data_IF_959341786309
#
_entry.id   IF_959341786309
#
_cell.length_a   1.000
_cell.length_b   1.000
_cell.length_c   1.000
_cell.angle_alpha   90.00
_cell.angle_beta   90.00
_cell.angle_gamma   90.00
#
_symmetry.space_group_name_H-M   'P 1'
#
loop_
_entity.id
_entity.type
_entity.pdbx_description
1 polymer ?
#
# COMPACT_ATOMS: atom_id res chain seq x y z
N UNK A 1 19.90 -9.34 -30.20
CA UNK A 1 18.91 -9.93 -29.14
C UNK A 1 17.65 -10.94 -29.84
N UNK A 2 17.64 -11.80 -30.30
CA UNK A 2 16.63 -12.40 -31.33
C UNK A 2 15.37 -12.53 -30.47
N UNK A 3 15.08 -12.55 -29.30
CA UNK A 3 13.95 -13.42 -28.93
C UNK A 3 12.74 -12.35 -28.79
N UNK A 4 12.99 -10.65 -29.33
CA UNK A 4 11.69 -9.76 -28.81
C UNK A 4 11.59 -9.39 -27.51
N UNK A 5 12.74 -9.74 -26.28
CA UNK A 5 12.77 -9.43 -25.02
C UNK A 5 12.20 -8.11 -24.58
N UNK A 6 11.01 -7.88 -23.74
CA UNK A 6 11.13 -6.68 -23.33
C UNK A 6 12.24 -6.05 -22.85
N UNK A 7 12.76 -4.70 -22.87
CA UNK A 7 13.66 -3.95 -22.12
C UNK A 7 13.35 -3.44 -20.55
N UNK A 8 14.53 -3.27 -19.74
CA UNK A 8 14.28 -2.83 -18.33
C UNK A 8 13.52 -1.63 -18.32
N UNK A 9 13.53 -0.77 -19.30
CA UNK A 9 12.93 0.55 -19.14
C UNK A 9 11.63 0.05 -19.48
N UNK A 10 11.29 -0.39 -20.61
CA UNK A 10 9.63 -0.87 -20.82
C UNK A 10 9.26 -1.99 -20.10
N UNK A 11 9.54 -2.51 -18.82
CA UNK A 11 8.93 -3.18 -17.93
C UNK A 11 8.91 -2.30 -16.81
N UNK A 12 9.72 -1.24 -16.48
CA UNK A 12 9.51 -0.26 -15.47
C UNK A 12 8.33 0.23 -15.81
N UNK A 13 8.35 0.85 -17.04
CA UNK A 13 6.97 1.42 -17.45
C UNK A 13 5.69 0.58 -17.28
N UNK A 14 5.37 -0.48 -17.84
CA UNK A 14 4.31 -1.26 -17.64
C UNK A 14 3.87 -1.23 -15.94
N UNK A 15 5.51 -1.77 -15.07
CA UNK A 15 4.98 -2.59 -13.89
C UNK A 15 4.33 -0.72 -13.52
N UNK A 16 4.70 0.43 -13.56
CA UNK A 16 4.70 1.69 -13.08
C UNK A 16 3.05 2.29 -13.19
N UNK A 17 3.03 1.53 -14.34
CA UNK A 17 1.19 2.16 -15.26
C UNK A 17 0.64 1.38 -14.18
N UNK A 18 0.91 -0.12 -14.51
CA UNK A 18 -0.39 -1.39 -14.54
C UNK A 18 -0.76 -1.23 -12.89
N UNK A 19 0.25 -1.24 -11.69
CA UNK A 19 0.39 -1.25 -10.43
C UNK A 19 -0.35 -0.22 -9.55
N UNK A 20 -0.04 1.28 -10.24
CA UNK A 20 -0.55 2.57 -9.95
C UNK A 20 -1.98 2.42 -10.18
N UNK A 21 -2.43 2.18 -11.65
CA UNK A 21 -3.96 2.15 -11.70
C UNK A 21 -4.54 0.93 -11.52
N UNK A 22 -4.02 -0.19 -10.88
CA UNK A 22 -4.90 -1.55 -10.28
C UNK A 22 -4.58 -1.73 -9.13
N UNK A 23 -3.23 -1.41 -8.17
CA UNK A 23 -2.87 -1.99 -7.38
C UNK A 23 -2.73 -0.98 -6.24
N UNK A 24 -4.04 0.11 -6.60
CA UNK A 24 -3.66 1.23 -5.32
C UNK A 24 -5.02 1.08 -4.36
N UNK A 25 -5.57 -0.02 -4.05
CA UNK A 25 -5.86 -0.21 -2.62
C UNK A 25 -5.30 -0.57 -1.68
N UNK A 26 -5.40 -0.48 -0.67
CA UNK A 26 -4.52 -0.74 1.32
C UNK A 26 -5.86 -0.65 2.51
N UNK A 27 -5.84 -1.88 2.52
CA UNK A 27 -6.36 -2.19 3.75
C UNK A 27 -5.60 -2.17 5.06
N UNK A 28 -6.11 -1.79 5.95
CA UNK A 28 -4.91 -1.83 7.54
C UNK A 28 -6.02 -2.79 8.38
N UNK A 29 -4.78 -3.64 9.00
CA UNK A 29 -5.61 -4.60 9.81
C UNK A 29 -5.56 -4.49 11.30
N UNK A 30 -6.32 -4.53 12.22
CA UNK A 30 -5.95 -5.54 13.44
C UNK A 30 -5.01 -6.56 13.63
N UNK A 31 -4.82 -6.85 15.27
CA UNK A 31 -3.78 -7.49 15.80
C UNK A 31 -5.50 -9.22 15.70
N UNK A 32 -6.59 -8.96 15.43
CA UNK A 32 -6.89 -10.21 14.93
C UNK A 32 -7.42 -10.31 13.45
N UNK A 33 -6.74 -9.99 12.43
CA UNK A 33 -7.06 -9.53 10.85
C UNK A 33 -8.01 -9.34 10.74
N UNK A 34 -8.90 -8.53 10.89
CA UNK A 34 -10.09 -7.69 10.88
C UNK A 34 -9.93 -6.24 10.04
N UNK A 35 -10.63 -5.54 8.88
CA UNK A 35 -10.10 -4.90 8.05
C UNK A 35 -10.95 -3.53 9.27
N UNK A 36 -10.20 -2.62 9.27
CA UNK A 36 -10.10 -1.24 10.08
C UNK A 36 -10.00 -0.36 9.10
N UNK A 37 -9.59 -0.07 8.10
CA UNK A 37 -9.64 0.79 7.19
C UNK A 37 -9.48 0.25 5.24
N UNK A 38 -10.20 0.71 4.89
CA UNK A 38 -9.60 0.52 2.91
C UNK A 38 -9.97 1.87 2.35
N UNK A 39 -8.55 2.36 2.03
CA UNK A 39 -8.41 3.35 1.25
C UNK A 39 -8.09 3.35 -0.05
N UNK A 40 -8.21 4.51 -1.23
CA UNK A 40 -7.49 3.92 -2.45
C UNK A 40 -6.87 5.65 -2.34
N UNK A 41 -6.05 5.54 -3.77
CA UNK A 41 -5.24 6.79 -3.83
C UNK A 41 -6.51 7.67 -4.16
N UNK A 42 -7.09 7.56 -4.14
CA UNK A 42 -8.16 8.91 -4.93
C UNK A 42 -8.86 9.67 -3.19
N UNK A 43 -8.26 8.91 -2.13
CA UNK A 43 -8.32 8.98 -0.74
C UNK A 43 -6.79 9.84 -0.44
N UNK A 44 -7.08 11.06 -0.18
CA UNK A 44 -6.10 11.88 0.25
C UNK A 44 -4.73 11.07 1.42
N UNK A 45 -5.42 10.47 2.22
CA UNK A 45 -4.62 10.03 3.10
C UNK A 45 -3.67 8.83 2.13
N UNK A 46 -4.00 8.17 1.52
CA UNK A 46 -2.83 7.28 0.78
C UNK A 46 -2.57 7.83 -0.63
N UNK A 47 -0.95 7.69 -0.97
CA UNK A 47 -0.35 7.80 -1.93
C UNK A 47 0.33 7.37 -2.20
N UNK A 48 1.60 7.37 -3.04
CA UNK A 48 2.44 6.51 -4.08
C UNK A 48 3.58 7.47 -3.77
N UNK A 49 4.70 7.14 -2.90
CA UNK A 49 5.65 7.50 -3.04
C UNK A 49 6.97 7.27 -3.20
N UNK A 50 7.22 7.27 -4.35
CA UNK A 50 8.04 6.83 -5.18
C UNK A 50 8.31 7.17 -6.29
N UNK A 51 9.98 7.20 -6.95
CA UNK A 51 10.41 8.15 -7.97
C UNK A 51 10.19 6.96 -8.76
N UNK A 52 9.57 7.23 -10.18
CA UNK A 52 9.69 5.72 -11.40
C UNK A 52 10.97 5.22 -11.53
N UNK A 53 10.76 3.66 -11.94
CA UNK A 53 11.58 3.20 -11.95
C UNK A 53 12.05 2.43 -10.51
N UNK A 54 11.83 3.15 -9.49
CA UNK A 54 12.58 2.52 -8.20
C UNK A 54 11.83 1.25 -7.97
N UNK A 55 12.69 0.62 -7.41
CA UNK A 55 12.35 -0.55 -6.77
C UNK A 55 12.70 -1.01 -5.57
N UNK A 56 12.09 -0.91 -4.01
CA UNK A 56 10.58 -1.29 -4.46
C UNK A 56 9.83 0.05 -4.77
N UNK A 57 8.70 0.11 -4.94
CA UNK A 57 7.66 0.87 -5.25
C UNK A 57 6.55 1.57 -3.59
N UNK A 58 6.28 2.59 -3.24
CA UNK A 58 6.45 2.57 -2.08
C UNK A 58 4.76 3.14 -2.13
N UNK A 59 3.89 2.37 -1.85
CA UNK A 59 2.14 3.08 -1.07
C UNK A 59 2.30 3.51 0.26
N UNK A 60 2.20 4.43 0.30
CA UNK A 60 2.26 5.36 2.14
C UNK A 60 0.88 5.82 2.16
N UNK A 61 0.46 5.76 3.54
CA UNK A 61 -0.86 5.87 4.22
C UNK A 61 -0.79 6.75 5.62
N UNK A 62 -0.93 7.75 5.40
CA UNK A 62 -1.16 8.78 6.78
C UNK A 62 -2.47 8.77 7.76
N UNK A 63 -2.66 7.74 8.30
CA UNK A 63 -3.89 8.39 9.52
C UNK A 63 -3.66 8.63 10.62
N UNK A 64 -4.85 9.39 11.00
CA UNK A 64 -4.48 10.00 12.24
C UNK A 64 -6.16 9.48 13.21
N UNK A 65 -5.73 9.48 14.34
CA UNK A 65 -6.68 9.09 15.78
C UNK A 65 -7.94 9.90 16.00
N UNK A 66 -7.89 11.10 14.91
CA UNK A 66 -8.98 11.91 14.58
C UNK A 66 -9.81 11.60 13.28
N UNK A 67 -9.64 10.62 12.29
CA UNK A 67 -10.26 9.71 11.60
C UNK A 67 -11.64 9.60 12.31
N UNK A 68 -12.76 9.75 11.34
CA UNK A 68 -13.97 9.54 11.50
C UNK A 68 -14.29 7.24 11.61
N UNK A 69 -13.60 6.74 10.85
CA UNK A 69 -13.32 5.83 10.49
C UNK A 69 -13.04 5.13 11.64
N UNK A 70 -11.93 5.86 12.67
CA UNK A 70 -11.43 5.51 13.35
C UNK A 70 -12.49 5.01 15.21
N UNK A 71 -12.34 4.06 16.00
CA UNK A 71 -13.05 4.23 17.10
C UNK A 71 -12.15 3.28 18.13
N UNK A 72 -11.62 4.68 18.80
CA UNK A 72 -10.53 4.68 19.95
C UNK A 72 -10.94 3.99 20.95
N UNK A 73 -10.13 3.29 21.61
CA UNK A 73 -8.75 2.93 21.28
C UNK A 73 -9.06 1.92 19.76
N UNK A 74 -7.80 2.07 18.87
CA UNK A 74 -7.66 0.89 17.90
C UNK A 74 -6.68 0.84 17.36
N UNK A 75 -6.13 -0.85 17.72
CA UNK A 75 -4.96 -1.30 17.26
C UNK A 75 -4.44 -1.71 15.45
N UNK A 76 -4.04 -1.69 15.01
CA UNK A 76 -3.41 -1.65 13.65
C UNK A 76 -2.11 -2.51 13.82
N UNK A 77 -1.71 -3.69 12.95
CA UNK A 77 -0.67 -4.35 12.98
C UNK A 77 -0.40 -5.04 11.81
N UNK A 78 -1.10 -4.36 10.62
CA UNK A 78 -0.72 -5.20 8.94
C UNK A 78 -1.21 -4.16 8.00
N UNK A 79 -0.91 -4.06 6.91
CA UNK A 79 -1.40 -3.61 5.40
C UNK A 79 -1.37 -4.22 4.65
N UNK A 80 -2.51 -4.84 3.53
CA UNK A 80 -2.42 -5.27 3.02
C UNK A 80 -2.57 -4.80 1.06
N UNK A 81 -1.79 -4.48 0.56
CA UNK A 81 -2.46 -4.52 -0.88
C UNK A 81 -3.55 -4.57 -2.00
N UNK A 82 -4.39 -4.42 -2.24
CA UNK A 82 -4.95 -5.26 -2.97
C UNK A 82 -5.40 -4.74 -4.70
N UNK A 83 -5.71 -5.50 -5.82
CA UNK A 83 -6.30 -5.17 -7.00
C UNK A 83 -7.37 -4.26 -6.63
N UNK A 84 -7.68 -3.30 -6.62
CA UNK A 84 -9.19 -1.94 -6.42
C UNK A 84 -9.66 -2.70 -7.35
N UNK A 85 -11.30 -2.65 -6.75
CA UNK A 85 -12.79 -3.43 -7.13
C UNK A 85 -12.70 -4.62 -6.92
N UNK A 86 -11.60 -5.62 -6.41
CA UNK A 86 -11.23 -6.88 -6.33
C UNK A 86 -11.28 -7.68 -4.72
N UNK A 87 -10.77 -8.86 -4.86
CA UNK A 87 -10.49 -9.76 -3.69
C UNK A 87 -9.15 -9.95 -3.83
N UNK A 88 -8.78 -9.69 -5.13
CA UNK A 88 -7.19 -10.71 -4.94
C UNK A 88 -6.16 -9.64 -4.26
N UNK A 89 -5.52 -10.57 -3.26
CA UNK A 89 -4.38 -9.93 -2.51
C UNK A 89 -3.57 -9.48 -3.21
N UNK A 90 -2.56 -8.39 -2.95
CA UNK A 90 -1.40 -8.44 -4.02
C UNK A 90 0.06 -8.58 -3.11
N UNK A 91 0.06 -8.01 -1.96
CA UNK A 91 1.20 -7.73 -1.10
C UNK A 91 0.38 -7.73 0.65
N UNK A 92 1.10 -8.62 1.24
CA UNK A 92 0.75 -8.37 2.51
C UNK A 92 1.88 -8.10 3.66
N UNK A 93 2.11 -7.29 4.50
CA UNK A 93 2.99 -6.85 5.21
C UNK A 93 2.80 -7.01 6.70
N UNK A 94 3.13 -7.48 7.72
CA UNK A 94 2.74 -7.35 8.95
C UNK A 94 3.83 -5.92 9.65
N UNK A 95 3.06 -4.97 10.21
CA UNK A 95 3.99 -4.02 10.98
C UNK A 95 4.73 -4.10 12.13
N UNK A 96 5.05 -3.27 13.12
CA UNK A 96 4.84 -3.29 14.56
C UNK A 96 3.35 -2.76 14.92
N UNK A 97 3.24 -3.51 16.15
CA UNK A 97 1.69 -2.84 16.59
C UNK A 97 1.55 -1.42 17.20
N UNK A 98 0.64 -1.18 16.66
CA UNK A 98 0.57 0.67 17.04
C UNK A 98 -1.15 0.76 17.37
N UNK A 99 -1.20 1.39 18.57
CA UNK A 99 -2.99 1.77 19.22
C UNK A 99 -2.83 2.70 19.24
N UNK A 100 -3.84 3.65 18.22
CA UNK A 100 -4.41 4.91 18.30
C UNK A 100 -5.01 4.82 19.60
N UNK A 101 -4.98 5.97 20.86
CA UNK A 101 -5.45 6.30 22.17
C UNK A 101 -5.90 7.39 21.50
N UNK A 102 -5.36 8.22 21.25
CA UNK A 102 -6.04 9.91 21.31
C UNK A 102 -5.95 10.08 19.98
N UNK A 103 -6.84 11.08 19.68
CA UNK A 103 -7.04 12.17 18.43
C UNK A 103 -5.73 12.63 17.98
N UNK A 104 -4.85 13.31 18.78
CA UNK A 104 -3.22 13.32 18.09
C UNK A 104 -2.80 12.41 17.66
N UNK A 105 -2.79 11.09 17.86
CA UNK A 105 -1.77 10.10 17.18
C UNK A 105 -2.38 9.69 15.57
N UNK A 106 -0.82 9.82 15.47
CA UNK A 106 -0.80 9.63 14.17
C UNK A 106 -0.05 8.47 13.51
N UNK A 107 -0.23 7.46 12.57
CA UNK A 107 0.34 6.80 12.27
C UNK A 107 0.56 6.97 10.83
N UNK A 108 2.08 6.49 9.55
CA UNK A 108 2.80 6.56 8.84
C UNK A 108 3.08 5.64 8.67
N UNK A 109 2.66 4.65 7.58
CA UNK A 109 2.54 3.24 7.07
C UNK A 109 2.98 3.02 5.46
N UNK A 110 4.16 2.75 5.66
CA UNK A 110 4.96 2.27 4.07
C UNK A 110 4.72 1.39 3.69
N UNK A 111 4.37 0.79 2.56
CA UNK A 111 4.22 -0.26 2.21
C UNK A 111 4.72 -0.40 0.75
N UNK A 112 5.68 -1.26 1.49
CA UNK A 112 6.74 -0.94 -0.28
C UNK A 112 6.46 -2.65 -0.50
N UNK A 113 6.50 -2.44 -2.07
CA UNK A 113 5.81 -3.54 -2.90
C UNK A 113 7.68 -3.72 -3.89
N UNK A 114 7.48 -5.06 -3.59
CA UNK A 114 9.34 -5.28 -4.52
C UNK A 114 8.80 -5.72 -5.57
N UNK A 115 9.34 -5.87 -6.94
CA UNK A 115 9.50 -6.39 -7.96
C UNK A 115 10.72 -7.16 -8.35
N UNK A 116 10.29 -8.51 -9.18
CA UNK A 116 11.57 -9.54 -9.41
C UNK A 116 12.44 -8.10 -10.65
N UNK A 117 13.79 -8.20 -10.70
CA UNK A 117 14.13 -8.04 -11.71
C UNK A 117 14.64 -8.63 -13.15
N UNK A 118 14.10 -8.25 -14.31
CA UNK A 118 14.62 -8.25 -15.81
C UNK A 118 16.34 -9.20 -15.73
N UNK A 119 16.47 -10.04 -15.84
CA UNK A 119 17.85 -10.98 -16.15
C UNK A 119 18.40 -10.39 -17.75
#
# INVERSE_FOLDING_TARGET
MSRGEITQGAYEDIREEYVKDNYDTMQILDDEDEVVLEIDTSDERLSWEHTIGDNPMRLVAVISGSDEELSLPQTVSKSVIKKTGTDLVVSERSTTEFTFQEEEDELTIRHKLEFPELE
#
